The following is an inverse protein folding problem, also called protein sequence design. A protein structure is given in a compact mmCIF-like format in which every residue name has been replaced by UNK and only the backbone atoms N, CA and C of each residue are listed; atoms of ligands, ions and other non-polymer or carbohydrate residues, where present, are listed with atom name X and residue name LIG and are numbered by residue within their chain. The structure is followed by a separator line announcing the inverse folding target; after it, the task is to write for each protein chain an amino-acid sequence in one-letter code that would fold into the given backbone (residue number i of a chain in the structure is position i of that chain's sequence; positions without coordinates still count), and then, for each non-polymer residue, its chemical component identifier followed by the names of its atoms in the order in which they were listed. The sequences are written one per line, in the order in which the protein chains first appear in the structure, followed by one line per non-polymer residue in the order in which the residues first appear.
data_IF_360921435197
#
_entry.id   IF_360921435197
#
_cell.length_a   1.000
_cell.length_b   1.000
_cell.length_c   1.000
_cell.angle_alpha   90.00
_cell.angle_beta   90.00
_cell.angle_gamma   90.00
#
_symmetry.space_group_name_H-M   'P 1'
#
loop_
_entity.id
_entity.type
_entity.pdbx_description
1 polymer ?
#
# COMPACT_ATOMS: atom_id res chain seq x y z
N UNK A 1 20.22 11.95 -24.94
CA UNK A 1 19.90 12.44 -24.29
C UNK A 1 19.26 11.50 -22.68
N UNK A 2 19.42 10.22 -22.76
CA UNK A 2 19.04 9.36 -22.16
C UNK A 2 20.49 9.57 -21.05
N UNK A 3 21.50 9.86 -21.14
CA UNK A 3 22.87 9.61 -20.26
C UNK A 3 22.58 10.31 -19.28
N UNK A 4 22.17 11.93 -19.82
CA UNK A 4 22.02 13.14 -18.02
C UNK A 4 20.77 12.69 -17.57
N UNK A 5 19.59 11.93 -18.19
CA UNK A 5 18.74 11.25 -17.10
C UNK A 5 19.37 10.65 -15.92
N UNK A 6 19.97 9.31 -16.77
CA UNK A 6 20.46 8.36 -15.68
C UNK A 6 21.66 9.31 -14.84
N UNK A 7 22.43 10.27 -15.48
CA UNK A 7 23.43 11.14 -14.33
C UNK A 7 22.72 11.42 -13.11
N UNK A 8 21.67 11.92 -13.42
CA UNK A 8 20.74 12.89 -12.26
C UNK A 8 19.74 11.57 -11.36
N UNK A 9 19.61 10.31 -12.10
CA UNK A 9 19.31 9.54 -11.31
C UNK A 9 19.77 8.69 -9.90
N UNK A 10 20.95 8.75 -10.35
CA UNK A 10 22.16 8.00 -9.17
C UNK A 10 22.83 8.95 -8.65
N UNK A 11 22.27 10.56 -8.72
CA UNK A 11 22.84 11.33 -7.55
C UNK A 11 21.61 11.23 -6.56
N UNK A 12 20.67 10.97 -6.75
CA UNK A 12 19.22 11.43 -6.04
C UNK A 12 18.59 9.95 -5.72
N UNK A 13 19.04 8.98 -5.77
CA UNK A 13 18.69 7.34 -5.47
C UNK A 13 18.93 7.37 -4.31
N UNK A 14 20.33 7.69 -3.53
CA UNK A 14 20.21 7.55 -2.23
C UNK A 14 19.51 8.49 -1.42
N UNK A 15 19.38 9.46 -1.61
CA UNK A 15 18.36 10.88 -1.22
C UNK A 15 17.24 9.95 -1.22
N UNK A 16 16.47 9.95 -2.55
CA UNK A 16 15.31 8.76 -2.73
C UNK A 16 14.96 7.65 -1.09
N UNK A 17 16.19 6.92 -1.77
CA UNK A 17 16.27 5.52 -0.76
C UNK A 17 16.20 6.04 0.70
N UNK A 18 17.10 7.29 1.31
CA UNK A 18 16.63 8.07 2.43
C UNK A 18 15.28 8.24 3.44
N UNK A 19 14.56 9.18 2.33
CA UNK A 19 13.46 9.36 2.41
C UNK A 19 12.43 8.02 2.38
N UNK A 20 12.46 6.90 1.66
CA UNK A 20 11.26 5.97 1.81
C UNK A 20 11.76 4.85 3.05
N UNK A 21 12.92 4.98 3.98
CA UNK A 21 13.26 4.38 4.73
C UNK A 21 12.93 5.28 5.96
N UNK A 22 13.00 6.74 5.93
CA UNK A 22 12.48 7.20 7.08
C UNK A 22 11.13 7.40 7.01
N UNK A 23 9.81 7.62 5.80
CA UNK A 23 8.80 7.36 6.13
C UNK A 23 8.02 5.53 6.22
N UNK A 24 9.01 4.74 6.16
CA UNK A 24 8.70 3.52 6.39
C UNK A 24 9.01 3.44 8.27
N UNK A 25 10.30 4.20 8.82
CA UNK A 25 10.08 4.33 10.12
C UNK A 25 8.83 4.94 10.80
N UNK A 26 8.55 6.54 10.22
CA UNK A 26 6.89 7.16 10.67
C UNK A 26 6.24 6.25 10.83
N UNK A 27 6.05 5.50 9.78
CA UNK A 27 4.55 4.42 9.59
C UNK A 27 4.96 3.14 10.62
N UNK A 28 6.12 3.27 11.13
CA UNK A 28 6.03 1.76 11.95
C UNK A 28 5.88 2.27 13.63
N UNK A 29 6.28 3.63 13.97
CA UNK A 29 5.83 4.25 15.06
C UNK A 29 4.51 4.24 15.33
N UNK A 30 3.75 4.66 14.20
CA UNK A 30 2.84 4.33 14.85
C UNK A 30 2.27 2.79 15.35
N UNK A 31 0.93 2.98 16.52
CA UNK A 31 0.85 1.70 17.03
C UNK A 31 0.35 0.76 15.84
N UNK A 32 0.59 -0.54 15.86
CA UNK A 32 -0.16 -1.84 15.12
C UNK A 32 -1.63 -1.49 15.26
N UNK A 33 -2.28 -1.33 16.51
CA UNK A 33 -4.02 -0.56 16.46
C UNK A 33 -4.08 0.49 15.67
N UNK A 34 -3.68 1.35 15.25
CA UNK A 34 -3.61 2.22 14.75
C UNK A 34 -3.04 2.04 13.23
N UNK A 35 -2.60 1.35 13.07
CA UNK A 35 -2.30 0.74 11.95
C UNK A 35 -3.57 -0.03 11.48
N UNK A 36 -3.90 -0.79 11.62
CA UNK A 36 -4.90 -2.52 11.50
C UNK A 36 -5.97 -1.05 11.45
N UNK A 37 -6.89 -0.49 12.20
CA UNK A 37 -7.63 0.97 12.41
C UNK A 37 -7.88 1.17 10.37
N UNK A 38 -6.62 2.37 10.19
CA UNK A 38 -6.18 3.27 9.24
C UNK A 38 -6.40 1.77 7.63
N UNK A 39 -5.81 0.79 7.97
CA UNK A 39 -6.14 -0.54 6.86
C UNK A 39 -7.60 -0.73 6.84
N UNK A 40 -8.67 -0.68 8.19
CA UNK A 40 -10.00 -0.84 7.94
C UNK A 40 -10.47 -0.25 7.27
N UNK A 41 -10.54 1.33 7.70
CA UNK A 41 -11.04 2.22 6.97
C UNK A 41 -10.49 2.68 5.57
N UNK A 42 -9.60 2.52 4.99
CA UNK A 42 -8.98 2.40 3.27
C UNK A 42 -9.65 1.42 2.90
N UNK A 43 -9.86 0.36 3.74
CA UNK A 43 -10.74 -1.07 2.72
C UNK A 43 -11.78 -0.57 2.67
N UNK A 44 -13.02 0.20 3.52
CA UNK A 44 -14.46 0.46 3.57
C UNK A 44 -14.07 1.64 2.36
N UNK A 45 -13.32 2.58 2.04
CA UNK A 45 -12.71 3.26 1.03
C UNK A 45 -12.75 2.79 -0.33
N UNK A 46 -12.16 1.79 -0.47
CA UNK A 46 -12.38 0.55 -1.84
C UNK A 46 -13.84 -0.09 -1.80
N UNK A 47 -14.49 0.09 -1.06
CA UNK A 47 -15.87 -0.97 -0.96
C UNK A 47 -16.81 0.89 -1.94
N UNK A 48 -16.59 1.74 -1.44
CA UNK A 48 -17.03 2.97 -1.49
C UNK A 48 -17.11 3.42 -3.67
N UNK A 49 -18.09 3.44 -4.31
CA UNK A 49 -18.24 3.81 -5.35
C UNK A 49 -17.50 4.89 -6.03
N UNK A 50 -17.99 6.14 -5.15
CA UNK A 50 -17.46 7.04 -5.16
C UNK A 50 -16.06 7.88 -4.87
N UNK A 51 -15.06 6.85 -3.94
CA UNK A 51 -13.64 7.08 -4.23
C UNK A 51 -12.68 6.60 -5.65
N UNK A 52 -11.39 7.25 -5.71
CA UNK A 52 -10.57 6.92 -6.59
C UNK A 52 -10.15 5.71 -5.90
N UNK A 53 -10.24 4.53 -6.13
CA UNK A 53 -9.76 3.03 -5.49
C UNK A 53 -8.10 3.16 -5.64
N UNK A 54 -7.73 3.40 -7.06
CA UNK A 54 -6.24 3.94 -6.83
C UNK A 54 -5.48 4.23 -5.82
N UNK A 55 -5.67 5.81 -5.28
CA UNK A 55 -5.16 6.47 -4.41
C UNK A 55 -5.13 5.58 -3.37
N UNK A 56 -6.21 4.93 -2.79
CA UNK A 56 -6.30 3.88 -1.43
C UNK A 56 -5.86 3.35 -1.65
N UNK A 57 -5.44 2.41 -2.94
CA UNK A 57 -4.57 1.44 -2.83
C UNK A 57 -3.11 1.58 -2.79
N UNK A 58 -2.62 2.51 -3.39
CA UNK A 58 -1.24 3.07 -3.00
C UNK A 58 -1.01 3.47 -1.70
N UNK A 59 -2.04 3.58 -0.74
CA UNK A 59 -1.72 4.00 1.18
C UNK A 59 -1.41 2.41 1.78
N UNK A 60 -2.77 1.88 1.15
CA UNK A 60 -2.62 0.09 1.29
C UNK A 60 -1.34 -0.22 0.98
N UNK A 61 -0.87 -0.47 0.09
CA UNK A 61 0.86 -1.26 -0.46
C UNK A 61 1.75 -0.60 0.87
N UNK A 62 1.69 1.10 1.05
CA UNK A 62 2.76 1.40 1.86
C UNK A 62 2.51 0.48 2.96
N UNK A 63 1.64 0.66 4.23
CA UNK A 63 1.30 -0.21 4.94
C UNK A 63 1.88 -1.38 5.10
N UNK A 64 1.48 -2.70 3.56
CA UNK A 64 2.13 -3.72 3.69
C UNK A 64 3.41 -3.81 3.91
N UNK A 65 4.24 -2.48 3.21
CA UNK A 65 6.16 -2.51 3.91
C UNK A 65 6.25 -2.57 4.81
N UNK A 66 5.63 -2.34 6.02
CA UNK A 66 5.73 -1.53 7.02
C UNK A 66 5.78 -2.66 8.03
N UNK A 67 5.04 -3.64 8.17
CA UNK A 67 4.78 -4.89 8.75
C UNK A 67 5.22 -6.13 8.41
N UNK A 68 6.43 -6.82 8.69
CA UNK A 68 7.01 -8.01 8.88
C UNK A 68 5.78 -8.95 8.20
N UNK A 69 4.62 -9.08 8.87
CA UNK A 69 3.92 -10.24 8.47
C UNK A 69 2.60 -9.81 8.31
N UNK A 70 2.51 -8.71 7.68
CA UNK A 70 1.22 -7.66 7.14
C UNK A 70 -0.43 -8.87 6.84
N UNK A 71 -0.35 -10.04 6.50
CA UNK A 71 -1.22 -11.33 6.92
C UNK A 71 -1.92 -11.07 7.91
N UNK A 72 -0.91 -11.26 8.89
CA UNK A 72 -1.11 -11.30 10.29
C UNK A 72 -2.05 -10.45 10.52
N UNK A 73 -1.14 -9.01 10.27
CA UNK A 73 -1.36 -7.77 11.15
C UNK A 73 -2.87 -7.62 10.67
N UNK A 74 -3.02 -7.30 9.73
CA UNK A 74 -4.31 -7.16 9.04
C UNK A 74 -5.61 -8.36 8.56
N UNK A 75 -5.08 -9.15 9.61
CA UNK A 75 -5.77 -10.81 9.45
C UNK A 75 -7.69 -10.26 9.13
N UNK A 76 -8.69 -8.63 10.00
CA UNK A 76 -9.41 -9.08 9.92
C UNK A 76 -9.62 -8.21 8.64
N UNK A 77 -9.12 -7.33 8.38
CA UNK A 77 -8.85 -6.65 7.18
C UNK A 77 -9.28 -7.36 5.67
N UNK A 78 -8.43 -8.55 5.88
CA UNK A 78 -8.43 -9.45 4.52
C UNK A 78 -9.59 -9.91 3.73
N UNK A 79 -10.40 -9.94 4.53
CA UNK A 79 -11.85 -10.61 4.27
C UNK A 79 -12.50 -9.42 3.48
N UNK A 80 -12.53 -8.25 3.64
CA UNK A 80 -13.09 -7.25 3.25
C UNK A 80 -12.14 -7.20 1.70
N UNK A 81 -10.67 -7.16 2.20
CA UNK A 81 -10.34 -6.74 0.96
C UNK A 81 -10.34 -7.64 0.06
N UNK A 82 -10.74 -9.15 -0.20
CA UNK A 82 -11.08 -10.13 -0.57
C UNK A 82 -13.02 -10.11 -1.57
N UNK A 83 -12.96 -8.89 -0.66
CA UNK A 83 -14.50 -8.54 -1.36
C UNK A 83 -14.54 -7.56 -2.07
N UNK A 84 -13.57 -6.32 -1.94
CA UNK A 84 -12.95 -5.54 -2.37
C UNK A 84 -12.58 -5.69 -4.07
N UNK A 85 -11.63 -6.97 -3.82
CA UNK A 85 -10.94 -7.31 -5.22
C UNK A 85 -12.04 -7.93 -6.26
N UNK A 86 -13.04 -8.94 -5.44
CA UNK A 86 -14.11 -9.34 -6.44
C UNK A 86 -15.21 -8.37 -6.84
N UNK A 87 -15.32 -7.33 -6.32
CA UNK A 87 -16.22 -6.07 -6.33
C UNK A 87 -16.13 -4.92 -7.66
N UNK A 88 -14.79 -4.95 -7.38
CA UNK A 88 -14.20 -4.06 -8.40
C UNK A 88 -14.18 -3.99 -10.09
N UNK A 89 -14.90 -3.37 -10.95
CA UNK A 89 -14.69 -3.55 -12.38
C UNK A 89 -13.07 -2.91 -13.00
N UNK A 90 -12.37 -2.34 -12.50
CA UNK A 90 -10.91 -1.60 -12.68
C UNK A 90 -10.22 -3.28 -12.34
N UNK A 91 -9.53 -3.36 -13.80
CA UNK A 91 -8.76 -4.64 -13.69
C UNK A 91 -7.46 -4.59 -13.29
N UNK A 92 -6.88 -3.61 -13.28
CA UNK A 92 -5.84 -3.15 -12.77
C UNK A 92 -5.41 -2.68 -11.20
N UNK A 93 -6.86 -2.56 -10.76
CA UNK A 93 -6.95 -2.27 -9.10
C UNK A 93 -7.43 -3.82 -9.02
N UNK A 94 -8.07 -4.49 -9.15
CA UNK A 94 -8.37 -5.81 -8.85
C UNK A 94 -7.31 -6.74 -8.80
N UNK A 95 -6.09 -6.53 -9.75
CA UNK A 95 -5.03 -7.47 -9.76
C UNK A 95 -4.24 -7.31 -8.65
N UNK A 96 -4.17 -5.57 -8.52
CA UNK A 96 -3.31 -5.25 -7.43
C UNK A 96 -3.69 -5.36 -5.91
N UNK A 97 -5.29 -5.64 -5.54
CA UNK A 97 -5.73 -6.17 -4.31
C UNK A 97 -5.42 -7.95 -4.36
N UNK A 98 -5.72 -8.39 -5.46
CA UNK A 98 -5.05 -10.04 -5.27
C UNK A 98 -3.77 -10.27 -4.84
N UNK A 99 -2.54 -9.58 -5.31
CA UNK A 99 -1.24 -9.43 -4.41
C UNK A 99 -1.28 -9.70 -3.15
N UNK A 100 -2.18 -8.16 -2.80
CA UNK A 100 -2.08 -7.99 -1.71
C UNK A 100 -2.65 -8.93 -0.34
N UNK A 101 -3.58 -9.60 -1.01
CA UNK A 101 -4.47 -10.50 -0.48
C UNK A 101 -3.39 -12.23 -1.20
N UNK A 102 -3.03 -12.32 -1.65
CA UNK A 102 -2.29 -13.49 -2.06
C UNK A 102 -0.56 -13.30 -1.77
N UNK A 103 0.19 -12.51 -1.36
CA UNK A 103 1.57 -12.51 -1.71
C UNK A 103 1.70 -12.20 0.11
N UNK A 104 2.18 -13.00 0.73
CA UNK A 104 2.71 -12.52 2.05
C UNK A 104 3.14 -14.05 2.76
#
# INVERSE_FOLDING_TARGET
MDSLVQSGLRGHSQHIWTCVQTLVIVLRSVSVSERQKCVSLFVKLLLDPSFPKRKVLEKLKMLWIVDANPRRTYADSLQQLRIAAKSTTEADVQRELYKLVSVG
#
